data_IF_331595694546
#
_entry.id   IF_331595694546
#
_cell.length_a   1.000
_cell.length_b   1.000
_cell.length_c   1.000
_cell.angle_alpha   90.00
_cell.angle_beta   90.00
_cell.angle_gamma   90.00
#
_symmetry.space_group_name_H-M   'P 1'
#
loop_
_entity.id
_entity.type
_entity.pdbx_description
1 polymer ?
#
# COMPACT_ATOMS: atom_id res chain seq x y z
N UNK A 1 19.60 3.05 1.08
CA UNK A 1 19.03 2.05 0.29
C UNK A 1 19.26 0.71 1.25
N UNK A 2 19.62 0.53 2.47
CA UNK A 2 18.71 -1.08 3.00
C UNK A 2 16.90 -0.73 3.00
N UNK A 3 16.77 0.84 3.28
CA UNK A 3 15.08 0.72 3.82
C UNK A 3 14.62 0.64 2.27
N UNK A 4 14.72 0.92 1.12
CA UNK A 4 13.66 0.72 -0.36
C UNK A 4 13.99 -1.33 -0.49
N UNK A 5 15.09 -1.77 -0.34
CA UNK A 5 14.67 -3.30 -0.41
C UNK A 5 13.37 -3.74 0.76
N UNK A 6 13.93 -2.71 1.91
CA UNK A 6 12.69 -3.66 3.09
C UNK A 6 11.38 -3.32 2.80
N UNK A 7 11.06 -2.25 2.24
CA UNK A 7 9.47 -1.77 1.52
C UNK A 7 9.48 -2.77 0.88
N UNK A 8 10.14 -3.27 -0.42
CA UNK A 8 9.57 -3.78 -1.39
C UNK A 8 9.66 -5.24 -0.67
N UNK A 9 10.58 -5.90 0.01
CA UNK A 9 10.01 -6.82 0.85
C UNK A 9 8.85 -7.21 1.46
N UNK A 10 8.50 -6.42 2.18
CA UNK A 10 7.09 -6.12 3.13
C UNK A 10 5.90 -6.05 2.38
N UNK A 11 6.31 -5.34 1.03
CA UNK A 11 4.94 -5.33 -0.32
C UNK A 11 5.01 -6.71 -0.68
N UNK A 12 5.93 -7.38 -1.14
CA UNK A 12 6.26 -8.53 -1.39
C UNK A 12 5.70 -9.50 -0.63
N UNK A 13 6.19 -9.91 1.00
CA UNK A 13 5.65 -10.60 1.35
C UNK A 13 4.19 -10.78 1.75
N UNK A 14 3.47 -9.48 1.38
CA UNK A 14 2.09 -9.45 2.39
C UNK A 14 1.47 -9.53 1.00
N UNK A 15 1.57 -9.76 -0.20
CA UNK A 15 0.91 -10.03 -1.31
C UNK A 15 0.94 -11.26 -2.09
N UNK A 16 2.06 -11.72 -1.10
CA UNK A 16 2.53 -13.70 -1.04
C UNK A 16 1.22 -14.10 -0.17
N UNK A 17 1.49 -13.58 0.99
CA UNK A 17 0.45 -13.92 2.43
C UNK A 17 -0.82 -13.72 2.07
N UNK A 18 -1.27 -12.93 0.74
CA UNK A 18 -2.71 -13.03 0.75
C UNK A 18 -3.12 -13.67 -0.53
N UNK A 19 -2.22 -14.53 -1.38
CA UNK A 19 -2.37 -14.95 -2.28
C UNK A 19 -2.75 -16.61 -1.84
N UNK A 20 -3.87 -17.22 -2.17
CA UNK A 20 -4.24 -19.38 -1.78
C UNK A 20 -2.82 -19.75 -2.15
N UNK A 21 -2.58 -20.83 -1.81
CA UNK A 21 -1.93 -21.99 -2.03
C UNK A 21 -2.06 -22.82 -3.03
N UNK A 22 -2.07 -22.44 -4.13
CA UNK A 22 -2.43 -23.54 -5.15
C UNK A 22 -3.55 -22.38 -6.55
N UNK A 23 -3.46 -20.96 -5.94
CA UNK A 23 -4.21 -20.25 -7.08
C UNK A 23 -3.38 -20.18 -7.77
N UNK A 24 -3.30 -19.91 -9.25
CA UNK A 24 -2.16 -18.76 -9.78
C UNK A 24 -3.08 -17.37 -9.54
N UNK A 25 -2.36 -16.39 -10.10
CA UNK A 25 -3.39 -15.00 -9.50
C UNK A 25 -4.07 -15.20 -10.87
N UNK A 26 -5.04 -14.86 -11.38
CA UNK A 26 -5.94 -14.80 -12.29
C UNK A 26 -5.49 -13.63 -13.41
N UNK A 27 -4.74 -13.08 -12.52
CA UNK A 27 -4.60 -11.42 -13.76
C UNK A 27 -3.09 -10.80 -13.10
N UNK A 28 -1.72 -11.04 -13.65
CA UNK A 28 -0.84 -10.38 -13.18
C UNK A 28 -0.64 -9.18 -13.18
N UNK A 29 -1.30 -8.67 -14.14
CA UNK A 29 -1.80 -7.00 -14.50
C UNK A 29 -2.11 -6.20 -13.13
N UNK A 30 -3.66 -6.61 -12.35
CA UNK A 30 -4.40 -6.26 -11.08
C UNK A 30 -2.92 -5.76 -9.77
N UNK A 31 -2.48 -6.94 -9.74
CA UNK A 31 -1.54 -7.56 -9.15
C UNK A 31 -0.42 -6.73 -8.89
N UNK A 32 0.38 -6.21 -10.26
CA UNK A 32 1.37 -5.25 -10.35
C UNK A 32 0.86 -4.42 -10.14
N UNK A 33 0.24 -3.34 -10.33
CA UNK A 33 -0.79 -2.58 -10.16
C UNK A 33 -1.39 -2.03 -8.71
N UNK A 34 -1.98 -2.96 -8.20
CA UNK A 34 -1.91 -2.89 -6.91
C UNK A 34 -0.62 -2.53 -6.03
N UNK A 35 0.19 -3.33 -6.22
CA UNK A 35 1.71 -3.80 -5.30
C UNK A 35 2.49 -2.08 -5.90
N UNK A 36 2.26 -1.20 -6.87
CA UNK A 36 2.70 -0.03 -7.22
C UNK A 36 1.97 0.57 -6.21
N UNK A 37 0.99 0.61 -6.06
CA UNK A 37 -0.04 1.17 -5.09
C UNK A 37 0.36 1.23 -3.49
N UNK A 38 0.37 -0.49 -3.32
CA UNK A 38 0.62 0.22 -1.74
C UNK A 38 2.38 0.34 -1.70
N UNK A 39 3.05 0.53 -2.60
CA UNK A 39 4.58 1.16 -2.49
C UNK A 39 4.45 2.17 -2.77
N UNK A 40 3.76 3.15 -3.64
CA UNK A 40 3.67 4.52 -3.70
C UNK A 40 3.16 4.74 -2.21
N UNK A 41 1.88 4.42 -1.24
CA UNK A 41 2.04 4.85 0.25
C UNK A 41 2.50 4.48 1.19
N UNK A 42 3.31 3.44 1.09
CA UNK A 42 4.50 2.80 2.12
C UNK A 42 5.68 3.61 1.94
N UNK A 43 6.27 4.13 1.17
CA UNK A 43 7.00 5.47 0.52
C UNK A 43 7.07 6.52 0.96
N UNK A 44 5.68 6.76 0.90
CA UNK A 44 4.81 8.38 1.76
C UNK A 44 5.28 8.44 2.93
N UNK A 45 4.41 7.12 3.42
CA UNK A 45 4.58 6.96 5.02
C UNK A 45 6.07 7.29 5.50
N UNK A 46 6.68 6.38 5.04
CA UNK A 46 8.21 5.75 5.62
C UNK A 46 9.34 7.55 5.54
N UNK A 47 9.05 8.29 4.33
CA UNK A 47 9.61 9.26 4.37
C UNK A 47 9.37 10.88 4.31
N UNK A 48 7.65 10.88 4.69
CA UNK A 48 7.29 11.82 4.67
C UNK A 48 6.42 12.10 5.89
N UNK A 49 5.98 10.73 6.22
CA UNK A 49 5.08 10.92 7.77
C UNK A 49 5.61 11.08 9.05
N UNK A 50 5.35 11.64 9.98
CA UNK A 50 5.77 11.68 11.50
C UNK A 50 5.56 9.62 11.55
N UNK A 51 6.57 9.41 12.53
CA UNK A 51 6.98 8.06 12.62
C UNK A 51 5.64 7.50 13.78
N UNK A 52 4.87 7.98 14.00
CA UNK A 52 3.86 7.49 14.36
C UNK A 52 2.27 7.41 13.69
N UNK A 53 2.74 7.68 12.37
CA UNK A 53 1.64 7.57 11.59
C UNK A 53 2.14 6.39 10.30
N UNK A 54 3.60 6.37 10.59
CA UNK A 54 4.06 5.05 9.86
C UNK A 54 3.29 3.91 10.24
N UNK A 55 2.30 3.81 9.96
CA UNK A 55 1.44 2.16 10.44
C UNK A 55 0.92 1.86 9.56
N UNK A 56 0.03 0.59 9.10
CA UNK A 56 -0.80 0.00 8.78
C UNK A 56 -2.55 0.67 8.47
N UNK A 57 -2.56 0.99 9.43
CA UNK A 57 -4.36 2.22 9.68
C UNK A 57 -3.83 3.42 8.86
N UNK A 58 -2.48 3.93 8.62
CA UNK A 58 -2.63 5.57 7.64
C UNK A 58 -2.57 4.67 6.15
N UNK A 59 -2.01 3.39 5.77
CA UNK A 59 -1.90 2.96 4.86
C UNK A 59 -3.60 2.79 4.23
N UNK A 60 -4.30 2.04 4.97
CA UNK A 60 -6.03 1.72 5.06
C UNK A 60 -6.57 3.26 4.83
N UNK A 61 -6.04 4.07 5.27
CA UNK A 61 -6.65 5.94 5.69
C UNK A 61 -6.43 6.12 4.11
N UNK A 62 -4.58 6.22 3.29
CA UNK A 62 -4.40 7.17 2.06
C UNK A 62 -5.52 6.44 1.12
N UNK A 63 -5.88 5.06 1.31
CA UNK A 63 -6.04 4.15 0.09
C UNK A 63 -7.65 4.70 0.41
N UNK A 64 -8.49 5.11 1.08
CA UNK A 64 -9.49 5.43 1.41
C UNK A 64 -9.42 6.64 0.75
N UNK A 65 -8.80 7.48 1.31
CA UNK A 65 -8.47 8.98 0.27
C UNK A 65 -8.38 9.31 -0.75
N UNK A 66 -8.12 8.20 -1.39
CA UNK A 66 -7.67 8.02 -2.63
C UNK A 66 -9.35 7.55 -3.56
N UNK A 67 -10.19 7.02 -2.68
CA UNK A 67 -11.53 6.53 -3.69
C UNK A 67 -11.55 7.84 -4.71
N UNK A 68 -12.19 6.99 -5.81
CA UNK A 68 -12.81 7.81 -6.84
C UNK A 68 -14.51 7.86 -7.02
N UNK A 69 -14.96 8.52 -6.18
CA UNK A 69 -16.18 8.58 -6.23
C UNK A 69 -17.74 9.04 -7.13
N UNK A 70 -16.86 9.99 -8.01
CA UNK A 70 -17.53 10.09 -9.11
C UNK A 70 -16.84 9.82 -10.89
N UNK A 71 -17.60 9.13 -11.68
CA UNK A 71 -16.52 9.16 -12.98
C UNK A 71 -16.85 10.01 -14.16
N UNK A 72 -17.90 10.92 -14.30
CA UNK A 72 -18.41 12.19 -14.42
C UNK A 72 -17.81 12.96 -13.88
N UNK A 73 -17.23 13.29 -12.68
CA UNK A 73 -16.40 14.62 -12.28
C UNK A 73 -14.78 14.11 -11.67
N UNK A 74 -14.14 14.28 -12.71
CA UNK A 74 -12.58 14.00 -12.39
C UNK A 74 -12.24 15.02 -11.43
N UNK A 75 -12.98 14.97 -10.01
CA UNK A 75 -11.89 15.84 -9.06
C UNK A 75 -10.87 15.15 -8.83
N UNK A 76 -9.63 15.77 -8.22
CA UNK A 76 -8.34 15.59 -7.47
C UNK A 76 -9.18 14.95 -6.51
N UNK A 77 -8.94 13.61 -6.18
CA UNK A 77 -8.78 12.98 -4.67
C UNK A 77 -7.95 13.48 -3.76
N UNK A 78 -8.06 13.31 -2.34
CA UNK A 78 -7.13 13.88 -1.05
C UNK A 78 -5.91 13.53 -1.87
N UNK A 79 -5.28 12.15 -1.75
CA UNK A 79 -4.28 11.06 -1.95
C UNK A 79 -3.81 12.08 -3.27
N UNK A 80 -4.26 12.11 -4.42
CA UNK A 80 -4.14 13.13 -5.51
C UNK A 80 -3.39 14.15 -5.36
N UNK A 81 -3.92 14.96 -4.53
CA UNK A 81 -3.55 16.44 -3.93
C UNK A 81 -2.38 16.21 -3.13
N UNK A 82 -2.79 14.95 -2.16
CA UNK A 82 -1.21 14.80 -1.08
C UNK A 82 0.25 14.38 -2.11
N UNK A 83 -0.28 13.53 -3.24
CA UNK A 83 1.12 13.73 -4.32
C UNK A 83 1.40 14.14 -5.14
N UNK A 84 1.05 15.28 -5.44
CA UNK A 84 0.83 17.09 -6.04
C UNK A 84 1.91 17.22 -5.03
N UNK A 85 1.55 17.85 -3.86
CA UNK A 85 2.33 18.36 -3.07
C UNK A 85 3.45 17.52 -3.42
N UNK A 86 3.94 16.89 -3.10
CA UNK A 86 4.88 16.06 -2.50
C UNK A 86 5.79 16.25 -3.75
N UNK A 87 5.22 16.37 -5.48
CA UNK A 87 5.74 16.31 -6.68
C UNK A 87 6.37 17.90 -6.68
N UNK A 88 5.89 18.78 -6.25
CA UNK A 88 6.24 20.48 -5.87
C UNK A 88 7.41 20.72 -5.21
N UNK A 89 7.13 19.86 -3.96
CA UNK A 89 8.37 20.11 -2.71
C UNK A 89 9.56 19.17 -3.65
N UNK A 90 9.47 17.60 -3.93
CA UNK A 90 10.16 16.59 -4.09
C UNK A 90 9.98 15.48 -5.46
N UNK A 91 9.83 16.42 -6.96
CA UNK A 91 9.82 15.74 -7.77
C UNK A 91 10.65 14.78 -8.24
N UNK A 92 11.51 14.11 -7.49
CA UNK A 92 12.72 12.99 -7.79
C UNK A 92 12.13 11.88 -6.97
N UNK A 93 11.04 11.92 -5.65
CA UNK A 93 10.73 11.27 -4.49
C UNK A 93 10.33 9.65 -5.61
N UNK A 94 10.82 8.87 -4.74
CA UNK A 94 10.70 7.32 -4.84
C UNK A 94 8.83 6.97 -4.83
N UNK A 95 8.14 7.37 -3.99
CA UNK A 95 6.47 7.31 -3.81
C UNK A 95 5.80 7.76 -5.00
N UNK A 96 6.18 9.30 -5.46
CA UNK A 96 6.20 9.65 -6.72
C UNK A 96 5.97 8.52 -7.82
N UNK A 97 7.37 7.93 -8.32
CA UNK A 97 7.69 6.73 -9.25
C UNK A 97 6.42 5.90 -9.45
N UNK A 98 6.30 5.40 -8.42
CA UNK A 98 5.12 3.93 -8.00
C UNK A 98 3.96 4.82 -8.14
N UNK A 99 3.70 6.00 -7.55
CA UNK A 99 2.44 7.07 -7.88
C UNK A 99 2.34 7.24 -9.07
N UNK A 100 2.79 7.77 -10.33
CA UNK A 100 2.46 8.17 -11.42
C UNK A 100 2.60 6.51 -12.34
N UNK A 101 3.29 5.29 -11.63
CA UNK A 101 2.95 4.13 -12.76
C UNK A 101 1.61 3.64 -12.68
N UNK A 102 1.42 3.92 -11.39
CA UNK A 102 -0.54 3.19 -11.39
C UNK A 102 -1.12 3.79 -11.82
N UNK A 103 -1.13 5.24 -11.62
CA UNK A 103 -2.06 6.32 -12.15
C UNK A 103 -1.88 7.04 -13.50
N UNK A 104 -1.68 5.90 -14.01
CA UNK A 104 -1.46 5.83 -15.82
C UNK A 104 -2.55 5.68 -16.63
N UNK A 105 -4.27 4.94 -16.13
CA UNK A 105 -5.06 4.30 -16.50
C UNK A 105 -6.38 4.92 -16.72
N UNK A 106 -7.63 4.45 -16.88
CA UNK A 106 -8.63 5.25 -16.95
C UNK A 106 -9.09 5.69 -15.47
N UNK A 107 -10.21 6.16 -14.96
CA UNK A 107 -10.23 6.10 -13.63
C UNK A 107 -11.24 4.56 -12.89
N UNK A 108 -11.68 4.39 -14.33
CA UNK A 108 -12.45 2.97 -13.68
C UNK A 108 -11.18 1.85 -13.58
N UNK A 109 -10.34 1.78 -14.50
CA UNK A 109 -8.90 1.33 -14.23
C UNK A 109 -8.53 1.30 -12.71
N UNK A 110 -8.54 2.74 -12.28
CA UNK A 110 -7.78 3.18 -11.14
C UNK A 110 -8.43 2.34 -9.97
N UNK A 111 -9.57 2.34 -9.80
CA UNK A 111 -11.12 2.17 -8.70
C UNK A 111 -10.52 1.01 -8.68
N UNK A 112 -10.36 0.46 -10.23
CA UNK A 112 -10.37 -1.49 -10.32
C UNK A 112 -9.39 -1.81 -9.31
N UNK A 113 -7.88 -1.43 -8.99
CA UNK A 113 -6.48 -1.52 -8.76
C UNK A 113 -7.33 -1.30 -7.09
N UNK A 114 -7.62 0.22 -6.89
CA UNK A 114 -7.69 0.47 -5.77
C UNK A 114 -8.34 -0.42 -4.98
N UNK A 115 -9.78 -1.11 -5.94
CA UNK A 115 -10.37 -2.51 -5.37
C UNK A 115 -9.86 -3.57 -4.88
N UNK A 116 -8.59 -4.12 -5.57
CA UNK A 116 -7.99 -5.00 -5.65
C UNK A 116 -7.11 -5.18 -4.71
N UNK A 117 -6.57 -4.08 -4.09
CA UNK A 117 -5.47 -3.37 -3.12
C UNK A 117 -6.66 -4.03 -2.10
N UNK A 118 -7.42 -2.69 -2.11
CA UNK A 118 -8.65 -3.27 -0.52
C UNK A 118 -8.82 -4.72 -0.26
N UNK A 119 -9.06 -5.55 -1.07
CA UNK A 119 -9.57 -6.91 -0.98
C UNK A 119 -8.78 -7.59 -0.88
N UNK A 120 -7.37 -7.69 -1.22
CA UNK A 120 -5.97 -8.41 -0.67
C UNK A 120 -5.88 -7.57 1.07
N UNK A 121 -6.26 -6.68 1.02
CA UNK A 121 -5.49 -5.65 2.49
C UNK A 121 -7.13 -6.38 3.66
N UNK A 122 -8.01 -6.11 3.00
CA UNK A 122 -9.10 -6.83 4.16
C UNK A 122 -8.76 -7.91 4.49
N UNK A 123 -8.18 -9.24 4.35
CA UNK A 123 -7.46 -10.15 4.83
C UNK A 123 -6.70 -10.29 6.19
N UNK A 124 -6.05 -8.85 6.16
CA UNK A 124 -5.16 -8.54 7.34
C UNK A 124 -6.09 -7.87 8.36
N UNK A 125 -7.54 -7.18 8.01
CA UNK A 125 -8.51 -6.52 8.66
C UNK A 125 -8.75 -7.47 9.68
N UNK A 126 -9.53 -8.42 9.39
CA UNK A 126 -10.42 -9.51 9.72
C UNK A 126 -10.13 -10.22 11.00
N UNK A 127 -8.82 -10.71 11.62
CA UNK A 127 -8.67 -11.72 12.34
C UNK A 127 -7.43 -12.01 13.06
N UNK A 128 -6.13 -11.05 13.21
CA UNK A 128 -5.25 -11.08 14.09
C UNK A 128 -4.56 -9.30 13.95
N UNK A 129 -4.33 -8.94 12.96
CA UNK A 129 -3.21 -7.71 13.00
C UNK A 129 -3.84 -6.60 13.56
N UNK A 130 -5.05 -6.29 13.32
CA UNK A 130 -6.08 -4.94 13.95
C UNK A 130 -5.62 -4.35 15.71
N UNK A 131 -5.09 -5.54 16.28
CA UNK A 131 -4.55 -5.48 17.83
C UNK A 131 -2.71 -4.85 17.60
N UNK A 132 -2.38 -5.53 16.35
CA UNK A 132 -1.21 -5.32 16.32
C UNK A 132 -0.74 -3.96 15.67
N UNK A 133 -1.28 -4.15 14.57
CA UNK A 133 -1.09 -2.50 13.59
C UNK A 133 -1.61 -1.14 14.31
N UNK A 134 -2.54 -1.44 15.84
CA UNK A 134 -2.46 -0.06 16.59
C UNK A 134 -1.42 0.52 17.13
N UNK A 135 -0.18 -0.71 17.26
CA UNK A 135 0.88 -0.25 18.15
C UNK A 135 2.15 -0.54 16.97
N UNK A 136 2.57 0.42 16.85
CA UNK A 136 3.77 0.94 16.14
C UNK A 136 4.67 -0.31 15.08
N UNK A 137 4.10 -0.62 14.42
CA UNK A 137 4.88 -1.72 13.23
C UNK A 137 4.96 -1.37 11.85
N UNK A 138 5.56 -0.44 11.26
CA UNK A 138 5.77 0.04 10.24
C UNK A 138 7.65 -0.05 10.87
N UNK A 139 8.09 -1.06 11.90
CA UNK A 139 9.54 -0.88 12.01
C UNK A 139 9.98 -1.68 11.28
N UNK A 140 10.59 -1.28 10.01
CA UNK A 140 10.76 -1.47 8.44
C UNK A 140 12.10 -2.17 9.12
N UNK A 141 12.86 -1.88 9.81
CA UNK A 141 14.57 -2.49 10.06
C UNK A 141 14.27 -3.35 11.12
N UNK A 142 13.56 -3.97 11.94
CA UNK A 142 13.04 -5.33 12.42
C UNK A 142 12.16 -6.29 11.85
N UNK A 143 11.74 -5.72 10.90
CA UNK A 143 10.84 -6.81 9.33
C UNK A 143 12.10 -7.71 8.79
N UNK A 144 13.28 -7.26 8.77
CA UNK A 144 13.90 -8.44 8.34
C UNK A 144 15.21 -9.19 9.07
N UNK A 145 15.22 -8.95 10.64
CA UNK A 145 16.15 -9.08 11.63
C UNK A 145 15.76 -10.23 12.56
N UNK A 146 14.19 -10.38 12.50
CA UNK A 146 13.88 -11.43 13.40
C UNK A 146 12.79 -12.35 12.75
N UNK A 147 12.84 -13.34 12.99
CA UNK A 147 12.07 -15.15 12.68
C UNK A 147 10.55 -14.50 13.32
N UNK A 148 9.66 -13.98 12.93
CA UNK A 148 8.37 -13.89 12.97
C UNK A 148 7.85 -15.28 12.94
N UNK A 149 6.76 -15.93 13.87
CA UNK A 149 6.57 -17.25 13.82
C UNK A 149 5.13 -16.62 14.37
N UNK A 150 4.20 -17.04 13.01
CA UNK A 150 2.71 -16.69 13.48
C UNK A 150 2.02 -17.92 13.83
N UNK A 151 1.25 -18.14 15.04
CA UNK A 151 0.79 -19.08 15.47
C UNK A 151 -0.50 -19.22 15.07
N UNK A 152 -1.54 -19.51 14.34
CA UNK A 152 -3.11 -19.73 14.37
C UNK A 152 -3.13 -20.81 14.81
N UNK A 153 -4.07 -20.86 16.06
CA UNK A 153 -4.63 -22.22 17.05
C UNK A 153 -6.25 -22.13 15.96
N UNK A 154 -6.40 -23.30 16.00
CA UNK A 154 -7.78 -23.54 14.81
C UNK A 154 -8.97 -23.96 16.29
#
# INVERSE_FOLDING_TARGET
>A
MQNDNDVQKLVTNLFKSTTPKGSQSNDPFWDTAASMLLLALVFYLHYEAPPEEQNFAMVMEMLRAGAIEDEDDPSPSPLDNLFSDLMIDNPDHIALKYYHSYHSGSSKTLKSIQITLAARLEKFNLESLAALTSADELDLQSLGEKKVALFALI
#
